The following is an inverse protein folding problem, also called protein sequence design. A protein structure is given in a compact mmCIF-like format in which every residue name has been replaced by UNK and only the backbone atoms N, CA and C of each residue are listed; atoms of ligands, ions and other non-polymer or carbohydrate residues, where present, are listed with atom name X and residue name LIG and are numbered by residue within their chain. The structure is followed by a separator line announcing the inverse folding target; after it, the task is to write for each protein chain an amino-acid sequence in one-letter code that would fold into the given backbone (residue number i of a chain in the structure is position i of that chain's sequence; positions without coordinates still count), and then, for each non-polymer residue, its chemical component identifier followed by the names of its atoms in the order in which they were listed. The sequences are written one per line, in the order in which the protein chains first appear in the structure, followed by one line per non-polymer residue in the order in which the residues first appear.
data_IF_488249546102
#
_entry.id   IF_488249546102
#
_cell.length_a   1.000
_cell.length_b   1.000
_cell.length_c   1.000
_cell.angle_alpha   90.00
_cell.angle_beta   90.00
_cell.angle_gamma   90.00
#
_symmetry.space_group_name_H-M   'P 1'
#
loop_
_entity.id
_entity.type
_entity.pdbx_description
1 polymer ?
#
# COMPACT_ATOMS: atom_id res chain seq x y z
N UNK A 1 -43.71 -3.68 -24.66
CA UNK A 1 -44.32 -4.97 -23.77
C UNK A 1 -43.64 -6.62 -24.54
N UNK A 2 -42.21 -6.77 -23.61
CA UNK A 2 -41.88 -7.27 -22.30
C UNK A 2 -40.57 -7.99 -22.79
N UNK A 3 -39.90 -7.16 -21.63
CA UNK A 3 -38.60 -8.35 -21.83
C UNK A 3 -38.60 -9.11 -20.23
N UNK A 4 -37.79 -9.95 -19.69
CA UNK A 4 -36.58 -10.95 -20.03
C UNK A 4 -36.72 -12.15 -19.60
N UNK A 5 -35.59 -12.85 -19.94
CA UNK A 5 -35.38 -14.60 -20.17
C UNK A 5 -33.83 -14.40 -19.89
N UNK A 6 -32.92 -14.34 -18.43
CA UNK A 6 -31.89 -14.66 -17.98
C UNK A 6 -31.39 -16.07 -18.81
N UNK A 7 -30.15 -16.08 -19.17
CA UNK A 7 -29.45 -17.53 -18.96
C UNK A 7 -27.73 -17.48 -19.25
N UNK A 8 -27.47 -18.02 -18.30
CA UNK A 8 -26.27 -18.63 -17.95
C UNK A 8 -24.98 -19.57 -19.00
N UNK A 9 -23.75 -19.08 -19.59
CA UNK A 9 -23.04 -19.79 -20.56
C UNK A 9 -22.10 -19.64 -20.20
N UNK A 10 -20.83 -19.47 -19.60
CA UNK A 10 -19.69 -19.81 -19.57
C UNK A 10 -19.24 -20.76 -19.73
N UNK A 11 -18.94 -21.33 -21.18
CA UNK A 11 -18.39 -22.55 -21.54
C UNK A 11 -17.22 -22.68 -21.05
N UNK A 12 -16.39 -23.36 -20.06
CA UNK A 12 -15.53 -24.22 -19.82
C UNK A 12 -14.78 -24.50 -20.76
N UNK A 13 -13.44 -24.02 -21.67
CA UNK A 13 -12.57 -24.94 -22.38
C UNK A 13 -11.52 -25.14 -21.47
N UNK A 14 -11.40 -26.67 -21.31
CA UNK A 14 -10.42 -27.29 -20.61
C UNK A 14 -9.02 -27.32 -21.53
N UNK A 15 -7.99 -26.61 -21.65
CA UNK A 15 -6.64 -27.08 -21.58
C UNK A 15 -5.69 -27.85 -20.23
N UNK A 16 -5.38 -28.57 -20.30
CA UNK A 16 -4.72 -29.45 -19.11
C UNK A 16 -3.56 -28.35 -18.51
N UNK A 17 -2.79 -27.78 -19.51
CA UNK A 17 -1.55 -27.55 -19.59
C UNK A 17 -1.02 -26.48 -18.64
N UNK A 18 -2.17 -25.63 -18.25
CA UNK A 18 -2.08 -24.37 -17.04
C UNK A 18 -2.64 -25.06 -15.58
N UNK A 19 -2.03 -24.35 -14.89
CA UNK A 19 -2.48 -24.31 -13.27
C UNK A 19 -2.87 -23.20 -13.53
N UNK A 20 -4.15 -22.89 -12.94
CA UNK A 20 -4.82 -22.33 -12.79
C UNK A 20 -4.27 -21.78 -11.10
N UNK A 21 -3.32 -20.68 -10.88
CA UNK A 21 -3.09 -20.24 -9.67
C UNK A 21 -3.50 -19.01 -9.08
N UNK A 22 -4.70 -19.25 -8.53
CA UNK A 22 -5.15 -18.39 -7.64
C UNK A 22 -4.47 -17.43 -6.63
N UNK A 23 -3.53 -16.93 -6.95
CA UNK A 23 -2.73 -15.90 -6.17
C UNK A 23 -2.33 -15.18 -4.59
N UNK A 24 -3.83 -16.05 -4.07
CA UNK A 24 -3.53 -15.70 -2.89
C UNK A 24 -3.31 -16.78 -1.83
N UNK A 25 -1.64 -15.92 -2.09
CA UNK A 25 -0.32 -17.17 -1.78
C UNK A 25 -0.68 -17.25 -0.21
N UNK A 26 -0.91 -16.04 0.61
CA UNK A 26 -1.07 -15.72 2.19
C UNK A 26 -2.13 -16.39 2.33
N UNK A 27 -3.62 -16.24 1.96
CA UNK A 27 -4.71 -17.04 2.13
C UNK A 27 -4.59 -18.56 2.22
N UNK A 28 -3.81 -19.35 1.05
CA UNK A 28 -3.15 -20.74 1.00
C UNK A 28 -2.23 -21.13 2.00
N UNK A 29 -1.24 -19.92 2.56
CA UNK A 29 -0.34 -20.59 3.35
C UNK A 29 -1.05 -20.22 4.78
N UNK A 30 -2.24 -19.33 5.14
CA UNK A 30 -2.99 -19.45 6.07
C UNK A 30 -3.56 -20.70 6.65
N UNK A 31 -4.35 -20.77 5.42
CA UNK A 31 -5.67 -21.88 5.15
C UNK A 31 -4.63 -23.59 5.50
N UNK A 32 -3.39 -23.40 4.98
CA UNK A 32 -2.64 -24.91 4.88
C UNK A 32 -2.18 -24.77 6.65
N UNK A 33 -1.33 -23.89 6.86
CA UNK A 33 -1.00 -23.64 7.96
C UNK A 33 -1.76 -22.43 9.22
N UNK A 34 -3.06 -22.86 9.49
CA UNK A 34 -3.60 -22.36 10.60
C UNK A 34 -3.58 -21.87 11.90
N UNK A 35 -1.77 -22.48 12.75
CA UNK A 35 -1.66 -22.64 13.39
C UNK A 35 -0.31 -21.49 13.86
N UNK A 36 0.36 -21.19 12.64
CA UNK A 36 1.77 -20.86 12.42
C UNK A 36 1.99 -19.04 12.17
N UNK A 37 0.97 -18.47 11.67
CA UNK A 37 1.13 -17.30 11.38
C UNK A 37 0.61 -16.05 11.98
N UNK A 38 -0.45 -16.59 13.39
CA UNK A 38 -1.30 -15.76 14.11
C UNK A 38 -0.67 -15.60 15.99
N UNK A 39 -0.09 -17.21 16.19
CA UNK A 39 -0.20 -16.98 17.75
C UNK A 39 2.12 -17.33 18.13
N UNK A 40 2.46 -16.98 17.44
CA UNK A 40 4.08 -17.38 17.91
C UNK A 40 4.66 -15.82 17.79
N UNK A 41 3.83 -14.58 17.46
CA UNK A 41 4.38 -13.26 17.36
C UNK A 41 3.62 -12.93 18.94
N UNK A 42 2.44 -13.04 19.68
CA UNK A 42 1.67 -13.40 20.77
C UNK A 42 2.05 -14.12 21.77
N UNK A 43 2.70 -15.25 21.74
CA UNK A 43 2.52 -15.77 22.82
C UNK A 43 3.80 -15.93 23.64
N UNK A 44 4.94 -14.77 23.52
CA UNK A 44 5.94 -14.77 24.39
C UNK A 44 6.06 -13.81 25.98
N UNK A 45 4.63 -13.69 26.10
CA UNK A 45 4.38 -13.16 27.67
C UNK A 45 3.46 -14.06 28.35
N UNK A 46 4.47 -15.24 28.66
CA UNK A 46 3.68 -16.54 29.68
C UNK A 46 4.58 -17.18 30.24
N UNK A 47 4.74 -17.22 31.66
CA UNK A 47 5.21 -17.60 32.23
C UNK A 47 6.86 -17.20 33.04
N UNK A 48 7.39 -15.84 33.66
CA UNK A 48 8.23 -15.91 34.57
C UNK A 48 7.94 -15.51 35.60
N UNK A 49 7.88 -16.96 37.03
CA UNK A 49 7.69 -16.87 38.15
C UNK A 49 8.88 -16.38 38.71
N UNK A 50 9.05 -15.10 39.42
CA UNK A 50 10.08 -14.78 39.65
C UNK A 50 10.32 -14.23 40.93
N UNK A 51 11.53 -15.10 42.05
CA UNK A 51 11.86 -14.98 43.18
C UNK A 51 12.40 -13.34 42.60
N UNK A 52 12.29 -12.33 42.58
CA UNK A 52 12.12 -10.90 42.58
C UNK A 52 12.43 -9.58 43.73
N UNK A 53 13.84 -10.66 44.68
CA UNK A 53 13.89 -9.55 46.15
C UNK A 53 15.11 -8.90 45.90
N UNK A 54 15.99 -8.90 44.47
CA UNK A 54 17.37 -8.45 44.13
C UNK A 54 17.35 -8.05 42.39
N UNK A 55 16.74 -7.59 41.52
CA UNK A 55 16.66 -6.99 40.38
C UNK A 55 16.22 -5.93 40.11
N UNK A 56 15.19 -5.35 41.55
CA UNK A 56 14.60 -4.54 40.75
C UNK A 56 15.36 -2.84 40.26
N UNK A 57 16.63 -2.67 40.32
CA UNK A 57 17.05 -1.33 40.20
C UNK A 57 17.27 -1.55 38.55
N UNK A 58 17.67 -2.48 37.86
CA UNK A 58 18.21 -3.18 36.64
C UNK A 58 17.48 -2.88 35.84
N UNK A 59 16.56 -3.84 36.00
CA UNK A 59 15.09 -3.83 35.05
C UNK A 59 14.40 -2.33 34.87
N UNK A 60 14.21 -1.93 36.50
CA UNK A 60 13.49 -0.54 36.12
C UNK A 60 14.50 0.36 35.21
N UNK A 61 15.96 0.24 35.33
CA UNK A 61 16.75 1.35 34.68
C UNK A 61 16.78 0.65 33.07
N UNK A 62 16.18 -0.93 32.66
CA UNK A 62 16.21 -1.14 31.05
C UNK A 62 14.64 -0.57 30.65
N UNK A 63 13.46 -0.88 32.01
CA UNK A 63 12.37 -0.74 31.54
C UNK A 63 12.58 0.64 30.79
N UNK A 64 12.93 1.61 31.98
CA UNK A 64 13.08 3.42 31.53
C UNK A 64 13.57 3.68 30.43
N UNK A 65 14.85 2.95 30.03
CA UNK A 65 15.43 3.37 28.63
C UNK A 65 14.54 2.47 27.51
N UNK A 66 14.17 1.41 27.78
CA UNK A 66 13.30 1.02 26.83
C UNK A 66 11.83 1.57 26.32
N UNK A 67 11.23 2.33 27.36
CA UNK A 67 10.06 2.91 27.42
C UNK A 67 10.77 4.64 26.61
N UNK A 68 11.73 5.03 26.99
CA UNK A 68 12.20 6.48 26.39
C UNK A 68 12.85 6.02 25.07
N UNK A 69 13.03 5.18 24.68
CA UNK A 69 13.52 4.59 23.04
C UNK A 69 11.93 3.72 22.06
N UNK A 70 11.09 3.81 23.01
CA UNK A 70 9.80 3.38 22.20
C UNK A 70 9.07 4.38 21.92
N UNK A 71 8.99 5.58 23.17
CA UNK A 71 8.30 6.78 22.98
C UNK A 71 8.93 8.11 23.34
N UNK A 72 10.01 8.10 22.65
CA UNK A 72 10.98 9.62 23.08
C UNK A 72 9.75 10.70 21.74
N UNK A 73 9.04 11.70 22.44
CA UNK A 73 8.26 12.27 21.61
C UNK A 73 8.84 13.63 21.79
N UNK A 74 10.06 13.74 21.92
CA UNK A 74 10.94 14.88 22.47
C UNK A 74 10.85 15.70 21.25
N UNK A 75 10.69 16.99 21.18
CA UNK A 75 10.50 17.95 20.39
C UNK A 75 11.48 18.08 18.76
N UNK A 76 12.63 17.05 18.81
CA UNK A 76 13.49 16.87 17.61
C UNK A 76 13.42 15.27 18.06
N UNK A 77 12.71 14.64 16.87
CA UNK A 77 13.00 12.81 17.27
C UNK A 77 14.37 12.66 17.01
N UNK A 78 14.78 12.04 17.73
CA UNK A 78 16.27 11.64 17.23
C UNK A 78 16.61 10.74 16.09
N UNK A 79 16.83 11.60 14.98
CA UNK A 79 16.89 10.48 13.82
C UNK A 79 17.68 9.61 13.74
N UNK A 80 17.98 9.06 14.91
CA UNK A 80 18.49 7.56 15.15
C UNK A 80 17.58 6.77 14.99
N UNK A 81 16.52 6.96 16.13
CA UNK A 81 15.81 6.19 16.47
C UNK A 81 14.38 5.92 15.09
N UNK A 82 14.13 6.92 14.92
CA UNK A 82 13.28 7.17 13.35
C UNK A 82 13.86 5.98 12.37
N UNK A 83 15.18 6.65 12.00
CA UNK A 83 15.50 5.55 11.27
C UNK A 83 15.62 4.16 11.11
N UNK A 84 16.30 4.18 12.61
CA UNK A 84 15.67 2.22 13.42
C UNK A 84 14.69 2.00 13.01
N UNK A 85 13.66 2.45 13.10
CA UNK A 85 12.29 1.62 12.66
C UNK A 85 12.20 2.07 11.51
N UNK A 86 12.64 3.11 10.82
CA UNK A 86 11.83 3.10 9.63
C UNK A 86 12.79 1.71 8.52
N UNK A 87 14.17 1.52 8.69
CA UNK A 87 14.60 0.31 8.25
C UNK A 87 14.38 -0.70 8.95
N UNK A 88 13.58 -0.93 9.81
CA UNK A 88 12.94 -2.09 10.15
C UNK A 88 11.77 -2.49 10.11
N UNK A 89 10.88 -1.62 9.04
CA UNK A 89 9.61 -1.13 8.49
C UNK A 89 10.12 -1.95 7.31
N UNK A 90 10.86 -1.24 6.30
CA UNK A 90 11.68 -1.44 5.14
C UNK A 90 11.95 -2.95 5.08
N UNK A 91 12.71 -3.49 5.89
CA UNK A 91 13.14 -4.84 6.19
C UNK A 91 11.56 -5.99 6.17
N UNK A 92 10.86 -5.71 7.19
CA UNK A 92 9.53 -5.98 6.74
C UNK A 92 8.98 -6.00 6.14
N UNK A 93 8.46 -4.91 4.90
CA UNK A 93 8.11 -5.37 3.56
C UNK A 93 8.75 -6.40 2.54
N UNK A 94 10.07 -6.12 2.94
CA UNK A 94 10.84 -7.19 1.78
C UNK A 94 10.31 -8.45 2.56
N UNK A 95 10.51 -8.88 3.56
CA UNK A 95 10.37 -9.69 3.95
C UNK A 95 8.33 -11.06 3.99
N UNK A 96 7.80 -9.81 3.92
CA UNK A 96 6.54 -10.15 3.73
C UNK A 96 6.22 -10.42 1.85
N UNK A 97 7.06 -9.85 1.10
CA UNK A 97 6.99 -9.97 -0.58
C UNK A 97 7.83 -11.31 -0.58
N UNK A 98 8.46 -11.98 -0.01
CA UNK A 98 9.35 -13.14 -0.34
C UNK A 98 8.37 -14.16 -0.37
N UNK A 99 7.00 -14.90 0.18
CA UNK A 99 6.64 -16.01 -0.33
C UNK A 99 6.04 -15.82 -1.60
N UNK A 100 5.52 -14.20 -2.03
CA UNK A 100 4.76 -14.12 -3.45
C UNK A 100 5.52 -14.32 -4.56
N UNK A 101 6.85 -13.79 -4.20
CA UNK A 101 8.05 -13.87 -5.00
C UNK A 101 8.63 -15.55 -5.42
N UNK A 102 8.79 -16.40 -4.36
CA UNK A 102 8.63 -17.97 -4.43
C UNK A 102 7.61 -18.66 -5.16
N UNK A 103 6.36 -17.66 -4.88
CA UNK A 103 5.47 -18.17 -5.72
C UNK A 103 5.14 -18.25 -7.40
N UNK A 104 5.92 -16.45 -7.50
CA UNK A 104 5.83 -16.01 -8.55
C UNK A 104 7.21 -16.46 -9.57
N UNK A 105 7.90 -17.26 -9.12
CA UNK A 105 8.87 -18.11 -9.85
C UNK A 105 9.12 -19.38 -9.65
N UNK A 106 7.63 -19.97 -8.95
CA UNK A 106 7.43 -21.34 -8.87
C UNK A 106 7.13 -22.45 -10.45
N UNK A 107 7.31 -21.32 -11.29
CA UNK A 107 7.40 -22.22 -12.76
C UNK A 107 7.16 -21.10 -13.73
N UNK A 108 7.44 -21.18 -15.00
CA UNK A 108 7.48 -20.10 -16.56
C UNK A 108 6.25 -19.49 -16.27
N UNK A 109 5.10 -20.65 -16.68
CA UNK A 109 3.69 -19.81 -16.97
C UNK A 109 3.08 -19.67 -15.58
N UNK A 110 3.77 -19.52 -14.46
CA UNK A 110 2.70 -19.14 -13.40
C UNK A 110 2.78 -17.45 -13.63
N UNK A 111 1.15 -16.90 -13.80
CA UNK A 111 1.02 -15.85 -14.25
C UNK A 111 -0.34 -15.22 -12.82
N UNK A 112 -0.25 -13.68 -12.52
CA UNK A 112 -1.66 -13.60 -11.42
C UNK A 112 -2.50 -13.53 -12.87
N UNK A 113 -3.86 -13.91 -12.15
CA UNK A 113 -5.04 -13.88 -12.66
C UNK A 113 -5.39 -12.21 -13.43
N UNK A 114 -5.09 -11.56 -13.01
CA UNK A 114 -5.68 -10.42 -13.44
C UNK A 114 -4.17 -9.72 -14.42
N UNK A 115 -3.31 -10.71 -14.33
CA UNK A 115 -1.94 -10.05 -15.42
C UNK A 115 -2.37 -10.64 -16.15
N UNK A 116 -2.62 -11.94 -16.41
CA UNK A 116 -3.21 -12.66 -17.68
C UNK A 116 -4.13 -11.59 -18.17
N UNK A 117 -4.95 -10.43 -17.76
CA UNK A 117 -5.53 -9.61 -18.59
C UNK A 117 -5.36 -7.94 -18.85
N UNK A 118 -4.50 -8.12 -18.22
CA UNK A 118 -4.34 -6.57 -17.71
C UNK A 118 -2.63 -6.86 -18.76
N UNK A 119 -1.85 -7.62 -18.31
CA UNK A 119 -0.37 -7.30 -18.52
C UNK A 119 0.01 -8.25 -19.92
N UNK A 120 -1.10 -8.92 -20.33
CA UNK A 120 -0.03 -10.23 -21.57
C UNK A 120 -0.29 -9.32 -23.13
N UNK A 121 -1.17 -8.21 -23.19
CA UNK A 121 -1.08 -7.69 -24.66
C UNK A 121 -0.32 -6.51 -24.53
N UNK A 122 0.70 -6.22 -23.56
CA UNK A 122 2.00 -5.40 -23.29
C UNK A 122 3.36 -6.30 -24.11
N UNK A 123 3.16 -7.45 -24.18
CA UNK A 123 4.11 -8.09 -24.96
C UNK A 123 4.26 -7.66 -26.17
N UNK A 124 3.31 -7.20 -26.45
CA UNK A 124 3.55 -5.98 -28.35
C UNK A 124 4.39 -5.12 -28.05
N UNK A 125 5.01 -4.55 -27.06
CA UNK A 125 6.26 -3.91 -26.87
C UNK A 125 7.57 -4.53 -27.12
N UNK A 126 7.27 -5.67 -26.91
CA UNK A 126 8.66 -6.23 -27.30
C UNK A 126 9.01 -6.89 -28.84
N UNK A 127 7.57 -7.89 -28.89
CA UNK A 127 7.11 -7.73 -30.28
C UNK A 127 5.71 -7.24 -31.07
N UNK A 128 5.73 -6.11 -31.79
CA UNK A 128 4.46 -6.14 -32.51
C UNK A 128 4.12 -6.79 -33.33
N UNK A 129 4.36 -7.92 -33.70
CA UNK A 129 3.78 -9.11 -34.47
C UNK A 129 2.70 -9.69 -33.56
N UNK A 130 3.02 -9.26 -32.19
CA UNK A 130 2.14 -10.62 -31.43
C UNK A 130 1.09 -10.48 -31.14
N UNK A 131 -0.07 -11.23 -31.01
CA UNK A 131 -1.61 -10.99 -31.50
C UNK A 131 -2.42 -10.13 -31.82
N UNK A 132 -1.64 -10.28 -33.46
CA UNK A 132 -2.35 -9.52 -34.61
C UNK A 132 -4.20 -9.90 -34.57
N UNK A 133 -4.86 -8.72 -34.76
CA UNK A 133 -6.35 -8.72 -34.72
C UNK A 133 -6.86 -8.88 -33.47
N UNK A 134 -6.57 -9.23 -32.27
CA UNK A 134 -7.07 -9.83 -31.26
C UNK A 134 -8.22 -8.77 -30.81
N UNK A 135 -9.10 -8.82 -30.90
CA UNK A 135 -10.06 -8.03 -30.23
C UNK A 135 -10.01 -7.83 -28.63
N UNK A 136 -9.80 -9.00 -27.78
CA UNK A 136 -9.71 -8.96 -26.89
C UNK A 136 -8.04 -7.86 -26.17
N UNK A 137 -7.13 -8.33 -26.98
CA UNK A 137 -6.15 -7.51 -26.80
C UNK A 137 -5.92 -5.83 -27.47
N UNK A 138 -6.30 -5.98 -28.04
CA UNK A 138 -7.12 -4.24 -28.61
C UNK A 138 -8.58 -3.48 -27.54
N UNK A 139 -9.17 -4.27 -27.19
CA UNK A 139 -9.81 -3.72 -26.38
C UNK A 139 -9.26 -3.35 -25.18
N UNK A 140 -8.35 -4.19 -24.48
CA UNK A 140 -7.79 -4.07 -23.15
C UNK A 140 -6.41 -2.86 -23.16
N UNK A 141 -5.79 -3.05 -24.14
CA UNK A 141 -4.79 -1.93 -24.50
C UNK A 141 -6.10 -0.77 -24.82
N UNK A 142 -7.29 -0.45 -25.68
CA UNK A 142 -7.65 0.94 -25.51
C UNK A 142 -8.05 1.84 -23.98
N UNK A 143 -8.31 0.91 -22.77
CA UNK A 143 -8.96 1.06 -21.99
C UNK A 143 -7.52 0.98 -20.41
N UNK A 144 -6.42 0.87 -21.07
CA UNK A 144 -5.11 1.00 -20.42
C UNK A 144 -4.88 2.47 -19.88
N UNK A 145 -4.89 2.73 -18.76
CA UNK A 145 -4.49 3.89 -18.37
C UNK A 145 -2.62 4.37 -18.89
N UNK A 146 -2.56 5.42 -19.28
CA UNK A 146 -1.74 5.67 -19.98
C UNK A 146 -0.20 5.71 -19.29
N UNK A 147 -0.35 6.00 -17.80
CA UNK A 147 0.97 5.82 -16.80
C UNK A 147 1.29 4.46 -16.78
N UNK A 148 0.16 3.56 -16.33
CA UNK A 148 0.47 2.00 -16.26
C UNK A 148 1.07 1.77 -17.79
N UNK A 149 1.14 1.83 -18.97
CA UNK A 149 0.88 1.64 -20.18
C UNK A 149 2.47 2.34 -20.24
N UNK A 150 2.71 3.44 -19.69
CA UNK A 150 4.41 4.05 -20.19
C UNK A 150 5.66 3.14 -19.28
N UNK A 151 5.17 2.63 -18.24
CA UNK A 151 5.83 1.96 -17.60
C UNK A 151 6.41 0.82 -18.17
N UNK A 152 4.75 0.26 -18.43
CA UNK A 152 5.87 -1.57 -19.12
C UNK A 152 6.41 -0.90 -19.99
N UNK A 153 6.40 -0.26 -21.29
CA UNK A 153 6.92 0.58 -22.41
C UNK A 153 8.11 0.92 -21.74
N UNK A 154 8.59 1.36 -21.13
CA UNK A 154 10.02 2.43 -20.82
C UNK A 154 10.96 1.21 -20.61
N UNK A 155 10.53 -0.10 -19.23
CA UNK A 155 10.97 -1.39 -18.78
C UNK A 155 11.01 -2.35 -20.48
N UNK A 156 10.39 -2.56 -21.19
CA UNK A 156 10.23 -3.19 -22.00
C UNK A 156 11.19 -2.40 -23.18
N UNK A 157 11.54 -1.13 -23.34
CA UNK A 157 12.70 -0.57 -23.89
C UNK A 157 13.68 -0.74 -23.62
N UNK A 158 14.27 -1.20 -22.16
CA UNK A 158 15.59 -1.33 -21.47
C UNK A 158 15.72 -2.91 -21.64
N UNK A 159 15.04 -3.82 -22.65
CA UNK A 159 14.83 -5.49 -22.41
C UNK A 159 14.56 -6.53 -21.65
N UNK A 160 13.48 -5.70 -20.40
CA UNK A 160 12.71 -5.81 -19.41
C UNK A 160 11.44 -6.18 -19.57
N UNK A 161 11.21 -7.71 -20.35
CA UNK A 161 9.74 -8.33 -20.27
C UNK A 161 8.82 -7.78 -19.13
N UNK A 162 7.54 -7.33 -20.55
CA UNK A 162 6.03 -7.51 -19.63
C UNK A 162 5.69 -8.64 -18.34
N UNK A 163 5.90 -9.53 -18.38
CA UNK A 163 5.48 -10.40 -17.52
C UNK A 163 6.51 -10.51 -16.73
N UNK A 164 8.10 -10.50 -16.65
CA UNK A 164 8.97 -10.41 -15.94
C UNK A 164 8.93 -9.09 -14.56
N UNK A 165 8.29 -7.94 -15.56
CA UNK A 165 7.68 -7.20 -14.26
C UNK A 165 7.16 -6.78 -13.66
N UNK A 166 5.97 -7.84 -14.20
CA UNK A 166 4.83 -7.49 -13.02
C UNK A 166 4.92 -8.48 -12.22
N UNK A 167 6.01 -9.78 -12.34
CA UNK A 167 6.30 -9.96 -11.06
C UNK A 167 7.43 -9.50 -10.24
N UNK A 168 8.14 -8.91 -10.49
CA UNK A 168 9.39 -7.79 -10.15
C UNK A 168 8.95 -6.45 -9.17
N UNK A 169 7.54 -5.74 -9.64
CA UNK A 169 6.86 -4.50 -9.20
C UNK A 169 6.30 -4.39 -7.83
N UNK A 170 5.75 -5.71 -7.26
CA UNK A 170 5.03 -5.66 -6.44
C UNK A 170 5.78 -5.59 -5.06
N UNK A 171 7.20 -5.70 -4.73
CA UNK A 171 7.43 -5.62 -3.55
C UNK A 171 8.16 -3.92 -3.77
N UNK A 172 8.37 -3.90 -4.66
CA UNK A 172 8.75 -2.53 -5.11
C UNK A 172 7.87 -1.66 -4.61
N UNK A 173 6.41 -1.76 -4.85
CA UNK A 173 5.06 -0.85 -5.08
C UNK A 173 4.89 -0.91 -3.48
N UNK A 174 5.27 -2.16 -2.75
CA UNK A 174 5.03 -2.44 -1.32
C UNK A 174 6.36 -1.60 -0.39
N UNK A 175 7.22 -1.56 -1.17
CA UNK A 175 8.28 -0.66 -0.37
C UNK A 175 8.06 0.86 -0.67
N UNK A 176 7.25 1.27 -1.27
CA UNK A 176 7.02 3.01 -1.67
C UNK A 176 6.16 2.85 -0.51
N UNK A 177 4.42 2.23 -0.63
CA UNK A 177 3.76 2.41 0.29
C UNK A 177 3.59 2.57 1.28
N UNK A 178 4.82 1.35 2.23
CA UNK A 178 5.40 1.29 3.22
C UNK A 178 6.31 2.87 3.75
N UNK A 179 7.37 3.04 2.87
CA UNK A 179 7.92 4.72 3.06
C UNK A 179 7.22 5.89 3.46
N UNK A 180 5.59 5.82 2.20
CA UNK A 180 4.31 7.08 3.21
C UNK A 180 4.06 6.76 3.92
N UNK A 181 3.27 5.49 4.47
CA UNK A 181 2.45 5.14 5.47
C UNK A 181 3.72 5.00 6.97
N UNK A 182 4.44 4.71 7.17
CA UNK A 182 5.41 5.51 8.00
C UNK A 182 5.62 6.87 8.29
N UNK A 183 6.20 7.64 7.00
CA UNK A 183 5.99 9.00 7.23
C UNK A 183 4.54 9.61 7.63
N UNK A 184 3.46 8.99 7.04
CA UNK A 184 2.12 9.72 7.59
C UNK A 184 1.86 9.37 9.01
N UNK A 185 2.13 8.00 9.70
CA UNK A 185 2.03 7.97 11.11
C UNK A 185 2.67 8.53 11.99
N UNK A 186 3.84 8.76 11.32
CA UNK A 186 4.93 9.80 12.32
C UNK A 186 4.73 11.41 12.46
N UNK A 187 3.83 11.81 11.30
CA UNK A 187 3.79 13.17 11.13
C UNK A 187 2.48 13.15 12.04
N UNK A 188 1.38 12.41 11.61
CA UNK A 188 0.28 12.42 12.57
C UNK A 188 0.54 11.82 14.26
N UNK A 189 1.11 11.24 14.66
CA UNK A 189 1.89 10.67 16.26
C UNK A 189 2.98 11.03 15.71
N UNK A 190 4.36 11.78 16.46
CA UNK A 190 5.59 11.89 16.38
C UNK A 190 5.92 11.01 17.77
N UNK A 191 5.94 9.81 17.05
CA UNK A 191 6.26 8.62 18.08
C UNK A 191 6.77 7.27 16.94
N UNK A 192 8.05 7.58 17.09
CA UNK A 192 9.04 6.57 16.16
C UNK A 192 7.89 5.30 15.50
N UNK A 193 7.52 4.43 16.90
CA UNK A 193 7.18 3.10 16.75
C UNK A 193 5.60 3.43 16.23
N UNK A 194 5.05 4.49 15.90
CA UNK A 194 3.50 4.52 15.66
C UNK A 194 3.56 4.27 13.88
N UNK A 195 4.92 4.74 13.52
CA UNK A 195 5.48 4.73 11.80
C UNK A 195 5.34 2.77 11.34
N UNK A 196 6.20 2.36 12.54
CA UNK A 196 6.39 0.73 12.55
C UNK A 196 4.92 0.24 12.63
N UNK A 197 4.19 0.48 13.72
CA UNK A 197 2.83 -0.28 13.81
C UNK A 197 2.03 0.22 12.80
N UNK A 198 2.13 1.50 11.98
CA UNK A 198 1.04 1.44 11.09
C UNK A 198 1.92 0.56 9.87
N UNK A 199 3.15 0.53 9.77
CA UNK A 199 3.59 -0.03 8.52
C UNK A 199 3.31 -1.69 8.47
N UNK A 200 4.12 -2.40 9.76
CA UNK A 200 3.71 -3.32 9.96
C UNK A 200 1.59 -4.05 8.95
N UNK A 201 1.08 -3.26 9.76
CA UNK A 201 -0.57 -3.11 9.46
C UNK A 201 -0.49 -3.02 8.01
N UNK A 202 -0.28 -2.33 7.45
CA UNK A 202 -0.46 -1.70 6.24
C UNK A 202 0.03 -3.28 5.31
N UNK A 203 1.44 -3.61 5.81
CA UNK A 203 2.12 -4.58 4.70
C UNK A 203 1.33 -5.87 4.66
N UNK A 204 0.66 -6.42 6.50
CA UNK A 204 -0.38 -6.88 6.33
C UNK A 204 -1.10 -7.25 5.56
N UNK A 205 -1.90 -5.92 5.42
CA UNK A 205 -3.26 -5.79 4.62
C UNK A 205 -2.78 -5.77 3.12
N UNK A 206 -1.73 -5.32 2.95
CA UNK A 206 -1.53 -5.08 1.51
C UNK A 206 -1.35 -6.58 0.90
N UNK A 207 -0.52 -7.32 1.51
CA UNK A 207 -0.03 -8.62 1.23
C UNK A 207 -0.93 -9.96 1.32
N UNK A 208 -1.90 -9.70 2.47
CA UNK A 208 -3.37 -10.49 2.43
C UNK A 208 -4.09 -10.38 1.27
N UNK A 209 -4.11 -8.94 0.43
CA UNK A 209 -4.98 -8.77 -0.99
C UNK A 209 -4.33 -9.47 -1.72
N UNK A 210 -5.05 -9.50 -2.97
CA UNK A 210 -4.32 -9.83 -4.67
C UNK A 210 -3.51 -8.76 -5.31
N UNK A 211 -4.53 -7.48 -4.88
CA UNK A 211 -4.23 -6.53 -5.98
C UNK A 211 -2.91 -5.85 -6.10
N UNK A 212 -2.24 -6.29 -5.19
CA UNK A 212 -0.52 -6.04 -5.12
C UNK A 212 0.26 -6.39 -5.66
N UNK A 213 -0.03 -7.72 -5.88
CA UNK A 213 0.77 -9.13 -5.88
C UNK A 213 0.31 -9.40 -8.04
N UNK A 214 -0.89 -8.67 -8.23
CA UNK A 214 -1.06 -8.17 -10.00
C UNK A 214 -0.77 -7.17 -10.74
N UNK A 215 0.22 -6.52 -9.89
CA UNK A 215 0.79 -5.09 -10.65
C UNK A 215 0.33 -4.12 -11.57
N UNK A 216 -1.23 -4.62 -11.73
CA UNK A 216 -2.25 -3.87 -12.16
C UNK A 216 -2.20 -2.39 -11.70
N UNK A 217 -3.14 -1.33 -12.78
CA UNK A 217 -3.25 -0.30 -12.16
C UNK A 217 -4.14 0.16 -11.09
N UNK A 218 -4.90 -0.94 -10.46
CA UNK A 218 -5.31 -1.03 -8.97
C UNK A 218 -3.89 -0.87 -7.95
N UNK A 219 -2.94 -1.67 -8.39
CA UNK A 219 -1.66 -1.73 -7.51
C UNK A 219 -0.71 -0.50 -6.88
N UNK A 220 -1.14 0.32 -7.97
CA UNK A 220 -0.29 1.60 -7.81
C UNK A 220 -1.16 3.09 -6.86
N UNK A 221 -2.38 2.13 -6.92
CA UNK A 221 -3.71 3.00 -6.08
C UNK A 221 -3.01 3.45 -4.43
N UNK A 222 -2.19 2.21 -4.22
CA UNK A 222 -2.10 1.81 -2.82
C UNK A 222 -0.52 3.03 -2.42
N UNK A 223 0.51 3.20 -2.98
CA UNK A 223 1.48 4.00 -2.86
C UNK A 223 1.14 5.27 -3.10
N UNK A 224 0.11 5.73 -4.43
CA UNK A 224 0.17 6.99 -4.97
C UNK A 224 -0.92 7.64 -4.30
N UNK A 225 -1.98 6.78 -3.57
CA UNK A 225 -2.76 7.29 -2.51
C UNK A 225 -2.34 7.93 -1.34
N UNK A 226 -1.29 7.08 -0.78
CA UNK A 226 -0.64 7.13 0.41
C UNK A 226 0.54 8.66 -0.15
N UNK A 227 1.33 8.81 -0.58
CA UNK A 227 1.86 9.78 -1.10
C UNK A 227 1.15 11.16 -1.61
N UNK A 228 -0.49 10.94 -2.08
CA UNK A 228 -1.35 12.26 -1.74
C UNK A 228 -1.28 12.39 -0.15
N UNK A 229 -1.75 12.02 0.54
CA UNK A 229 -1.91 12.35 2.13
C UNK A 229 -0.88 12.34 2.80
N UNK A 230 0.26 11.91 2.43
CA UNK A 230 1.48 12.77 2.98
C UNK A 230 1.69 14.30 2.70
N UNK A 231 1.51 14.11 1.49
CA UNK A 231 2.11 15.61 1.09
C UNK A 231 0.78 16.49 1.32
N UNK A 232 -0.54 15.88 1.74
CA UNK A 232 -1.76 16.74 2.33
C UNK A 232 -1.45 17.27 3.63
N UNK A 233 -1.02 16.32 4.34
CA UNK A 233 -0.81 16.26 5.55
C UNK A 233 0.79 17.49 6.16
N UNK A 234 1.50 17.37 4.74
CA UNK A 234 2.79 18.44 4.77
C UNK A 234 2.28 19.51 4.42
N UNK A 235 1.20 20.29 3.80
CA UNK A 235 1.07 21.23 3.39
C UNK A 235 1.95 21.45 2.20
N UNK A 236 2.28 20.20 1.53
CA UNK A 236 3.03 20.57 0.36
C UNK A 236 2.06 20.58 -1.23
N UNK A 237 1.59 21.62 -1.76
CA UNK A 237 0.85 22.44 -2.56
C UNK A 237 1.29 21.53 -3.65
N UNK A 238 2.70 21.36 -4.39
CA UNK A 238 3.44 20.70 -5.40
C UNK A 238 3.17 19.58 -5.01
N UNK A 239 4.16 18.61 -3.81
CA UNK A 239 3.52 17.40 -4.22
C UNK A 239 2.11 17.01 -3.82
N UNK A 240 1.41 17.48 -3.66
CA UNK A 240 -0.65 16.97 -3.48
C UNK A 240 -0.65 17.14 -4.95
N UNK A 241 -0.44 18.19 -6.14
CA UNK A 241 -0.85 18.04 -7.38
C UNK A 241 0.01 17.34 -8.19
N UNK A 242 1.79 17.06 -7.35
CA UNK A 242 1.78 16.03 -8.66
C UNK A 242 1.26 14.18 -8.30
N UNK A 243 1.01 14.16 -7.15
CA UNK A 243 0.50 13.09 -6.60
C UNK A 243 -1.09 13.05 -7.29
N UNK A 244 -2.22 13.85 -7.39
CA UNK A 244 -3.12 14.18 -8.31
C UNK A 244 -2.82 13.38 -9.74
N UNK A 245 -1.93 14.49 -10.47
CA UNK A 245 -1.70 13.82 -11.68
C UNK A 245 -1.05 12.72 -11.97
N UNK A 246 -0.06 11.82 -10.91
CA UNK A 246 0.29 10.36 -11.34
C UNK A 246 -1.04 9.46 -10.89
N UNK A 247 -2.20 10.07 -9.54
CA UNK A 247 -3.19 9.13 -9.83
C UNK A 247 -4.27 8.99 -10.63
N UNK A 248 -4.00 10.71 -11.62
CA UNK A 248 -5.28 10.44 -13.13
C UNK A 248 -4.39 9.74 -14.40
N UNK A 249 -3.29 9.38 -14.37
CA UNK A 249 -2.09 8.81 -15.02
C UNK A 249 -2.55 7.47 -15.01
N UNK A 250 -2.59 7.21 -13.38
CA UNK A 250 -2.35 5.46 -13.44
C UNK A 250 -3.65 4.71 -13.23
N UNK A 251 -4.23 5.36 -12.55
CA UNK A 251 -5.91 5.11 -11.96
C UNK A 251 -6.97 6.29 -12.05
N UNK A 252 -7.71 6.42 -12.99
CA UNK A 252 -7.74 8.08 -12.86
C UNK A 252 -9.34 7.98 -12.11
N UNK A 253 -9.51 6.70 -11.57
CA UNK A 253 -11.33 7.14 -10.78
C UNK A 253 -11.02 7.20 -9.21
N UNK A 254 -9.42 7.26 -8.96
CA UNK A 254 -9.16 7.80 -7.75
C UNK A 254 -8.79 9.33 -7.70
N UNK A 255 -9.00 9.96 -8.38
CA UNK A 255 -9.23 11.56 -8.68
C UNK A 255 -10.03 11.92 -8.23
N UNK A 256 -11.68 11.42 -8.16
CA UNK A 256 -12.26 11.71 -7.43
C UNK A 256 -12.72 11.42 -5.86
N UNK A 257 -11.66 10.48 -5.35
CA UNK A 257 -11.20 10.32 -3.92
C UNK A 257 -10.87 11.36 -3.32
N UNK A 258 -9.72 12.56 -4.14
CA UNK A 258 -8.66 12.87 -4.19
C UNK A 258 -9.37 14.34 -4.19
N UNK A 259 -10.46 14.20 -4.58
CA UNK A 259 -11.02 15.76 -5.18
C UNK A 259 -12.17 15.62 -4.10
N UNK A 260 -12.73 15.06 -3.57
CA UNK A 260 -13.53 14.65 -2.71
C UNK A 260 -13.00 15.37 -0.95
N UNK A 261 -11.84 14.52 -0.67
CA UNK A 261 -11.25 14.96 -0.03
C UNK A 261 -11.01 16.67 0.32
N UNK A 262 -10.28 17.16 -0.75
CA UNK A 262 -9.97 18.78 -0.81
C UNK A 262 -11.21 19.11 -0.53
N UNK A 263 -12.40 19.19 -1.01
CA UNK A 263 -13.25 19.81 -0.92
C UNK A 263 -14.04 20.03 -0.04
N UNK A 264 -14.23 18.90 1.10
CA UNK A 264 -14.37 18.72 2.38
C UNK A 264 -13.97 19.58 3.27
N UNK A 265 -12.44 19.28 2.79
CA UNK A 265 -11.32 20.22 3.86
C UNK A 265 -11.27 21.85 3.37
N UNK A 266 -11.98 22.22 2.30
CA UNK A 266 -12.30 23.20 1.71
C UNK A 266 -13.51 24.12 2.69
N UNK A 267 -14.64 23.01 2.44
CA UNK A 267 -15.81 23.40 3.07
C UNK A 267 -15.61 23.75 4.63
N UNK A 268 -15.13 22.71 5.41
CA UNK A 268 -14.70 22.80 6.56
C UNK A 268 -14.18 23.78 7.34
N UNK A 269 -13.04 24.30 6.21
CA UNK A 269 -11.95 25.58 6.71
C UNK A 269 -13.23 26.75 6.48
N UNK A 270 -13.51 27.08 5.59
CA UNK A 270 -14.56 28.02 5.26
C UNK A 270 -15.76 27.71 6.66
N UNK A 271 -16.50 26.93 6.92
CA UNK A 271 -17.34 26.56 8.31
C UNK A 271 -16.27 27.53 9.62
N UNK A 272 -15.15 26.66 9.74
CA UNK A 272 -14.49 27.17 11.32
C UNK A 272 -13.63 28.99 10.74
N UNK A 273 -14.20 28.99 9.71
CA UNK A 273 -13.48 30.54 9.38
C UNK A 273 -14.43 31.55 9.90
N UNK A 274 -16.09 30.96 9.74
CA UNK A 274 -17.34 31.87 9.86
C UNK A 274 -17.67 31.38 11.40
N UNK A 275 -17.65 30.50 11.70
CA UNK A 275 -17.07 30.76 13.20
C UNK A 275 -16.24 31.77 14.32
N UNK A 276 -15.01 31.39 13.71
CA UNK A 276 -14.05 32.37 14.19
C UNK A 276 -14.39 34.27 14.12
N UNK A 277 -14.96 34.35 12.70
CA UNK A 277 -15.49 35.76 12.85
C UNK A 277 -16.77 36.35 13.54
N UNK A 278 -17.18 35.61 14.53
CA UNK A 278 -18.34 36.22 14.94
C UNK A 278 -18.29 36.00 16.53
N UNK A 279 -16.82 35.88 17.12
CA UNK A 279 -16.28 36.08 18.57
C UNK A 279 -15.58 37.36 18.52
N UNK A 280 -16.31 38.52 18.05
CA UNK A 280 -15.56 39.66 19.02
C UNK A 280 -16.15 39.94 20.62
N UNK A 281 -14.85 39.67 21.40
CA UNK A 281 -15.42 40.16 22.86
C UNK A 281 -15.23 41.93 22.87
N UNK A 282 -16.57 42.42 22.76
CA UNK A 282 -16.81 43.73 23.37
C UNK A 282 -16.25 44.13 24.34
N UNK A 283 -14.98 44.85 24.63
CA UNK A 283 -14.38 45.34 25.53
C UNK A 283 -15.35 45.91 26.67
N UNK A 284 -15.33 45.18 27.34
CA UNK A 284 -15.94 45.28 28.90
C UNK A 284 -14.91 46.85 28.99
N UNK A 285 -15.29 48.04 28.87
CA UNK A 285 -14.41 49.10 29.28
C UNK A 285 -14.69 49.25 30.96
N UNK A 286 -13.75 48.95 31.75
CA UNK A 286 -13.91 49.69 33.12
C UNK A 286 -13.76 51.20 33.65
N UNK A 287 -15.10 51.80 33.33
CA UNK A 287 -15.10 53.06 33.69
C UNK A 287 -14.77 52.94 35.39
N UNK A 288 -13.16 53.38 35.93
CA UNK A 288 -13.44 53.59 37.51
C UNK A 288 -14.54 54.72 37.52
#
# INVERSE_FOLDING_TARGET
MQKPGFFVGWVSYLNPTYKIVEFSVWRRYCLKNPISSCCHILLLFGTFNVNLELKIPFVAMLMSRLHKFLTNSGSRVASSSVAFWFILSLTLAVVYSIPALGEAFSGEFVVQDDARQHVFWMQRFVDSNLFPKDLMADYFQSVAPAGYTWVYRLMAIVGIEPLLLHKLLPPVLGAIATCYCFGICVELLPIPISGFIGALLLNQTLWMRDDIVAATPVAFVYPLLLAFLYYLLKRNLLGVASAIALIGLFYPQCVFVCSGILILQLVCQIGNRRCRGGFHPQSLTLTN
#
